data_IF_209951407035
#
_entry.id   IF_209951407035
#
_cell.length_a   1.000
_cell.length_b   1.000
_cell.length_c   1.000
_cell.angle_alpha   90.00
_cell.angle_beta   90.00
_cell.angle_gamma   90.00
#
_symmetry.space_group_name_H-M   'P 1'
#
loop_
_entity.id
_entity.type
_entity.pdbx_description
1 polymer ?
#
# COMPACT_ATOMS: atom_id res chain seq x y z
N UNK A 1 8.62 0.30 66.12
CA UNK A 1 9.72 0.63 65.42
C UNK A 1 9.57 -0.83 63.65
N UNK A 2 9.11 -0.33 62.80
CA UNK A 2 10.01 -0.08 61.58
C UNK A 2 9.67 -1.62 60.80
N UNK A 3 9.60 -1.96 59.42
CA UNK A 3 9.51 -0.88 58.05
C UNK A 3 9.51 -2.52 57.65
N UNK A 4 7.68 -2.12 56.46
CA UNK A 4 8.61 -2.51 54.72
C UNK A 4 8.76 -4.13 54.40
N UNK A 5 7.79 -4.66 53.57
CA UNK A 5 7.40 -4.97 52.39
C UNK A 5 8.69 -4.59 51.48
N UNK A 6 8.83 -6.66 50.93
CA UNK A 6 8.37 -6.72 49.00
C UNK A 6 8.73 -7.68 48.67
N UNK A 7 7.83 -8.52 48.47
CA UNK A 7 7.71 -9.68 47.31
C UNK A 7 8.50 -8.99 46.11
N UNK A 8 9.79 -9.70 45.23
CA UNK A 8 10.13 -9.25 44.49
C UNK A 8 9.08 -10.25 43.03
N UNK A 9 7.90 -10.18 42.57
CA UNK A 9 7.94 -10.55 41.38
C UNK A 9 8.19 -9.97 39.75
N UNK A 10 9.59 -10.78 39.47
CA UNK A 10 10.25 -10.16 38.56
C UNK A 10 9.44 -10.95 37.29
N UNK A 11 8.03 -9.93 36.70
CA UNK A 11 7.41 -10.73 35.53
C UNK A 11 8.10 -9.71 34.52
N UNK A 12 8.67 -10.30 33.75
CA UNK A 12 9.56 -9.77 32.27
C UNK A 12 8.34 -9.33 31.71
N UNK A 13 8.12 -7.95 31.98
CA UNK A 13 7.11 -7.25 31.00
C UNK A 13 8.19 -6.56 29.33
N UNK A 14 7.12 -7.66 28.76
CA UNK A 14 7.21 -7.48 27.12
C UNK A 14 7.74 -5.91 26.98
N UNK A 15 8.87 -5.38 26.77
CA UNK A 15 8.99 -3.94 25.86
C UNK A 15 8.46 -3.86 24.17
N UNK A 16 7.39 -3.67 24.25
CA UNK A 16 6.93 -3.82 22.48
C UNK A 16 6.42 -1.89 23.06
N UNK A 17 7.82 -1.07 22.46
CA UNK A 17 7.47 -0.12 22.05
C UNK A 17 8.06 0.21 20.82
N UNK A 18 6.88 0.42 19.94
CA UNK A 18 6.88 0.49 18.40
C UNK A 18 5.82 1.78 18.23
N UNK A 19 6.18 2.48 17.17
CA UNK A 19 5.39 3.45 16.97
C UNK A 19 3.84 2.89 16.93
N UNK A 20 2.99 3.86 17.11
CA UNK A 20 1.32 3.24 16.93
C UNK A 20 0.84 3.55 15.83
N UNK A 21 0.65 2.24 14.93
CA UNK A 21 0.69 2.20 13.83
C UNK A 21 1.48 1.33 12.68
N UNK A 22 2.78 0.58 13.04
CA UNK A 22 3.47 0.17 12.28
C UNK A 22 3.48 -1.20 12.47
N UNK A 23 2.95 -2.16 11.65
CA UNK A 23 2.94 -3.51 11.81
C UNK A 23 3.84 -4.05 11.53
N UNK A 24 4.48 -4.76 13.10
CA UNK A 24 5.74 -5.86 13.24
C UNK A 24 5.87 -6.69 11.82
N UNK A 25 6.99 -6.53 11.32
CA UNK A 25 7.34 -7.27 10.50
C UNK A 25 6.68 -9.22 10.71
N UNK A 26 6.43 -9.61 9.47
CA UNK A 26 6.20 -11.08 9.84
C UNK A 26 7.47 -11.83 9.70
N UNK A 27 7.42 -12.94 10.25
CA UNK A 27 7.89 -13.95 10.73
C UNK A 27 8.80 -14.58 9.78
N UNK A 28 10.02 -13.97 9.59
CA UNK A 28 10.49 -14.72 8.28
C UNK A 28 11.19 -13.41 7.30
N UNK A 29 10.65 -12.10 7.76
CA UNK A 29 10.42 -11.07 6.24
C UNK A 29 11.37 -10.80 6.72
N UNK A 30 12.73 -10.41 5.58
CA UNK A 30 13.73 -9.71 5.40
C UNK A 30 13.86 -8.40 4.29
N UNK A 31 13.45 -7.51 4.60
CA UNK A 31 13.17 -6.37 3.80
C UNK A 31 14.69 -5.94 2.86
N UNK A 32 15.73 -6.71 3.11
CA UNK A 32 17.40 -7.13 2.72
C UNK A 32 17.70 -7.42 2.04
N UNK A 33 16.37 -8.65 1.97
CA UNK A 33 16.87 -9.57 0.50
C UNK A 33 17.07 -8.84 -0.71
N UNK A 34 18.04 -9.17 -1.92
CA UNK A 34 18.72 -9.07 -3.52
C UNK A 34 18.31 -9.68 -4.02
N UNK A 35 16.92 -10.85 -3.73
CA UNK A 35 16.37 -11.57 -4.32
C UNK A 35 14.62 -11.06 -5.26
N UNK A 36 14.55 -10.69 -6.01
CA UNK A 36 12.78 -9.94 -6.18
C UNK A 36 12.06 -11.21 -6.03
N UNK A 37 12.11 -12.92 -5.82
CA UNK A 37 11.54 -13.60 -5.67
C UNK A 37 10.72 -13.21 -4.38
N UNK A 38 11.54 -12.82 -2.98
CA UNK A 38 11.48 -13.11 -2.27
C UNK A 38 10.31 -11.42 -1.68
N UNK A 39 10.61 -10.13 -2.79
CA UNK A 39 9.40 -9.55 -2.32
C UNK A 39 8.42 -9.89 -2.95
N UNK A 40 8.37 -10.14 -3.91
CA UNK A 40 7.09 -11.24 -4.74
C UNK A 40 6.23 -11.84 -3.19
N UNK A 41 6.86 -12.79 -2.84
CA UNK A 41 6.45 -13.58 -1.80
C UNK A 41 5.69 -13.01 -0.73
N UNK A 42 6.72 -12.07 -0.56
CA UNK A 42 5.66 -11.46 0.90
C UNK A 42 5.31 -10.44 0.42
N UNK A 43 4.52 -9.95 -0.85
CA UNK A 43 3.79 -8.94 -1.28
C UNK A 43 2.17 -9.67 -1.74
N UNK A 44 2.60 -11.01 -2.11
CA UNK A 44 1.29 -11.79 -2.09
C UNK A 44 0.94 -11.94 -0.61
N UNK A 45 1.69 -12.53 0.39
CA UNK A 45 1.48 -12.81 1.77
C UNK A 45 0.31 -11.43 2.46
N UNK A 46 0.93 -10.46 1.88
CA UNK A 46 0.21 -9.34 2.69
C UNK A 46 -0.63 -9.11 1.81
N UNK A 47 -0.90 -9.27 0.59
CA UNK A 47 -2.27 -9.05 -0.59
C UNK A 47 -3.17 -10.11 0.40
N UNK A 48 -3.10 -11.16 0.34
CA UNK A 48 -3.75 -12.26 0.88
C UNK A 48 -4.78 -11.94 2.29
N UNK A 49 -3.47 -11.32 3.12
CA UNK A 49 -3.75 -10.86 4.63
C UNK A 49 -4.68 -9.66 4.03
N UNK A 50 -4.61 -8.75 3.78
CA UNK A 50 -5.51 -7.44 3.23
C UNK A 50 -7.06 -8.45 3.04
N UNK A 51 -6.96 -9.32 2.09
CA UNK A 51 -7.59 -9.67 0.97
C UNK A 51 -8.75 -10.14 1.93
N UNK A 52 -8.33 -10.89 3.22
CA UNK A 52 -8.90 -11.75 4.19
C UNK A 52 -9.42 -10.90 5.05
N UNK A 53 -8.87 -9.87 5.40
CA UNK A 53 -8.97 -9.10 6.30
C UNK A 53 -10.62 -8.28 5.94
N UNK A 54 -10.80 -7.63 4.79
CA UNK A 54 -11.66 -6.86 4.11
C UNK A 54 -12.52 -7.86 4.37
N UNK A 55 -12.25 -9.06 3.67
CA UNK A 55 -13.93 -10.30 3.65
C UNK A 55 -14.28 -9.95 5.27
N UNK A 56 -14.13 -10.17 6.24
CA UNK A 56 -14.03 -10.32 7.46
C UNK A 56 -14.80 -8.58 7.98
N UNK A 57 -14.23 -7.74 7.83
CA UNK A 57 -14.51 -6.79 8.09
C UNK A 57 -16.03 -6.22 7.83
N UNK A 58 -16.46 -6.66 6.28
CA UNK A 58 -17.25 -6.66 5.54
C UNK A 58 -18.24 -6.83 6.03
N UNK A 59 -18.47 -8.18 6.49
CA UNK A 59 -19.65 -9.56 6.94
C UNK A 59 -19.88 -8.73 8.27
N UNK A 60 -19.25 -8.45 9.13
CA UNK A 60 -19.07 -7.83 10.55
C UNK A 60 -19.97 -6.41 11.08
N UNK A 61 -19.44 -5.55 9.63
CA UNK A 61 -20.06 -4.27 9.70
C UNK A 61 -21.44 -4.21 8.76
N UNK A 62 -22.07 -5.41 8.21
CA UNK A 62 -23.22 -5.39 7.43
C UNK A 62 -23.99 -6.00 8.99
N UNK A 63 -23.28 -7.08 9.50
CA UNK A 63 -24.26 -7.79 10.88
C UNK A 63 -24.28 -6.47 12.08
N UNK A 64 -23.08 -5.59 12.30
CA UNK A 64 -23.63 -4.79 13.37
C UNK A 64 -24.78 -4.33 13.39
N UNK A 65 -25.47 -3.30 12.52
CA UNK A 65 -26.75 -2.75 12.72
C UNK A 65 -28.31 -3.97 13.31
N UNK A 66 -27.46 -5.23 13.05
CA UNK A 66 -28.45 -5.72 14.03
C UNK A 66 -28.75 -6.31 15.60
N UNK A 67 -27.38 -5.65 15.76
CA UNK A 67 -27.02 -6.33 17.35
C UNK A 67 -27.44 -5.70 18.37
N UNK A 68 -27.61 -6.15 19.55
CA UNK A 68 -28.10 -5.38 20.84
C UNK A 68 -26.59 -4.17 21.38
N UNK A 69 -27.46 -3.18 21.05
CA UNK A 69 -26.12 -1.94 21.98
C UNK A 69 -25.09 -2.32 22.45
N UNK A 70 -24.80 -3.22 23.68
CA UNK A 70 -23.77 -3.19 24.13
C UNK A 70 -22.93 -4.62 23.39
N UNK A 71 -23.22 -5.38 22.66
CA UNK A 71 -22.65 -6.04 21.76
C UNK A 71 -22.64 -5.16 20.51
N UNK A 72 -22.93 -4.18 19.92
CA UNK A 72 -22.12 -3.16 18.84
C UNK A 72 -20.91 -2.51 19.49
N UNK A 73 -21.46 -1.92 21.08
CA UNK A 73 -19.69 -1.14 21.34
C UNK A 73 -18.63 -2.36 21.33
N UNK A 74 -18.96 -3.25 21.76
CA UNK A 74 -17.95 -4.43 22.04
C UNK A 74 -17.57 -4.57 20.71
N UNK A 75 -18.40 -4.80 19.47
CA UNK A 75 -17.50 -5.40 18.32
C UNK A 75 -17.09 -3.93 17.74
N UNK A 76 -17.67 -2.57 18.11
CA UNK A 76 -16.80 -1.29 17.68
C UNK A 76 -15.07 -1.37 18.19
N UNK A 77 -14.97 -2.04 18.94
CA UNK A 77 -13.36 -1.89 19.21
C UNK A 77 -12.54 -3.16 18.50
N UNK A 78 -12.77 -4.51 17.97
CA UNK A 78 -12.41 -5.39 17.19
C UNK A 78 -12.92 -4.55 15.85
N UNK A 79 -13.29 -3.80 15.63
CA UNK A 79 -13.10 -3.55 14.23
C UNK A 79 -12.33 -2.31 14.00
N UNK A 80 -11.94 -1.49 14.75
CA UNK A 80 -10.66 -0.24 15.17
C UNK A 80 -9.71 -0.80 15.13
N UNK A 81 -9.47 -2.52 15.81
CA UNK A 81 -8.30 -3.17 16.10
C UNK A 81 -7.98 -3.74 14.65
N UNK A 82 -8.73 -4.32 14.09
CA UNK A 82 -9.05 -4.69 12.92
C UNK A 82 -8.38 -3.79 11.08
N UNK A 83 -8.91 -2.27 11.60
CA UNK A 83 -8.66 -1.74 10.72
C UNK A 83 -7.56 -1.03 10.78
N UNK A 84 -6.88 -0.34 12.25
CA UNK A 84 -5.46 -0.41 12.22
C UNK A 84 -4.58 -1.31 11.86
N UNK A 85 -4.62 -2.84 12.19
CA UNK A 85 -3.59 -4.16 11.55
C UNK A 85 -3.85 -3.89 9.94
N UNK A 86 -4.98 -3.46 9.17
CA UNK A 86 -4.67 -3.48 8.00
C UNK A 86 -4.35 -2.25 7.30
N UNK A 87 -4.23 -1.17 8.08
CA UNK A 87 -3.32 -0.05 7.91
C UNK A 87 -1.59 -0.59 7.16
N UNK A 88 -1.15 -1.13 8.70
CA UNK A 88 0.08 -1.21 8.86
C UNK A 88 0.61 -2.61 7.80
N UNK A 89 -0.48 -3.22 7.51
CA UNK A 89 0.00 -4.43 6.35
C UNK A 89 -0.31 -3.50 5.54
N UNK A 90 -1.00 -2.55 5.20
CA UNK A 90 -0.91 -1.82 3.50
C UNK A 90 0.22 -1.25 3.44
N UNK A 91 1.08 -0.30 4.78
CA UNK A 91 2.05 0.51 4.64
C UNK A 91 3.27 -0.54 4.42
N UNK A 92 3.34 -1.72 4.84
CA UNK A 92 4.51 -2.59 4.28
C UNK A 92 4.17 -3.73 2.98
N UNK A 93 2.86 -3.82 2.64
CA UNK A 93 2.91 -4.25 1.32
C UNK A 93 2.99 -3.07 0.34
N UNK A 94 2.80 -2.03 0.65
CA UNK A 94 3.39 -0.04 -0.33
C UNK A 94 5.24 -0.68 -0.31
N UNK A 95 5.62 -1.00 1.20
CA UNK A 95 7.47 -1.27 1.18
C UNK A 95 8.07 -2.44 0.53
N UNK A 96 7.24 -3.78 0.04
CA UNK A 96 7.67 -4.50 -0.31
C UNK A 96 7.69 -4.33 -1.95
N UNK A 97 6.86 -3.21 -2.10
CA UNK A 97 6.49 -2.72 -3.57
C UNK A 97 7.39 -1.80 -4.41
N UNK A 98 7.92 -1.09 -3.80
CA UNK A 98 8.92 -0.02 -3.96
C UNK A 98 10.69 -1.04 -3.98
N UNK A 99 10.51 -1.74 -2.80
CA UNK A 99 11.73 -2.95 -3.28
C UNK A 99 12.25 -4.24 -4.19
N UNK A 100 10.61 -4.62 -4.48
CA UNK A 100 11.13 -5.23 -6.00
C UNK A 100 10.95 -4.09 -7.35
N UNK A 101 10.46 -2.77 -7.29
CA UNK A 101 11.01 -2.13 -8.18
C UNK A 101 12.47 -1.90 -8.11
N UNK A 102 13.13 -1.53 -7.08
CA UNK A 102 14.72 -1.45 -7.07
C UNK A 102 15.38 -2.54 -7.55
N UNK A 103 14.93 -3.80 -7.32
CA UNK A 103 15.21 -4.71 -7.79
C UNK A 103 14.85 -5.67 -8.99
N UNK A 104 14.12 -5.51 -9.96
CA UNK A 104 13.57 -5.36 -11.13
C UNK A 104 14.00 -4.03 -11.83
N UNK A 105 15.51 -3.54 -11.47
CA UNK A 105 15.50 -2.24 -12.34
C UNK A 105 14.66 -1.51 -12.79
N UNK A 106 13.86 -0.84 -12.28
CA UNK A 106 12.77 0.07 -13.02
C UNK A 106 13.41 1.32 -12.06
N UNK A 107 13.97 2.74 -12.80
CA UNK A 107 14.53 3.60 -12.77
C UNK A 107 13.86 4.91 -13.15
N UNK A 108 14.33 5.95 -12.36
CA UNK A 108 13.06 7.46 -12.42
C UNK A 108 14.08 8.19 -12.54
N UNK A 109 14.40 9.01 -13.61
CA UNK A 109 15.16 10.30 -13.20
C UNK A 109 13.95 11.15 -13.31
N UNK A 110 13.89 11.82 -12.48
CA UNK A 110 12.94 13.22 -12.16
C UNK A 110 13.48 14.61 -13.18
N UNK A 111 14.77 14.67 -13.13
CA UNK A 111 15.62 16.04 -13.93
C UNK A 111 15.00 15.63 -15.39
N UNK A 112 15.72 14.87 -16.03
CA UNK A 112 15.20 14.75 -17.33
C UNK A 112 13.85 13.88 -17.79
N UNK A 113 13.36 13.79 -16.77
CA UNK A 113 11.81 12.90 -16.31
C UNK A 113 11.52 11.48 -17.70
N UNK A 114 12.67 10.77 -17.63
CA UNK A 114 13.10 9.66 -18.32
C UNK A 114 12.35 8.23 -17.12
N UNK A 115 11.92 7.44 -17.68
CA UNK A 115 11.70 6.28 -17.23
C UNK A 115 12.65 4.83 -17.70
N UNK A 116 13.23 4.14 -17.35
CA UNK A 116 14.10 2.87 -17.71
C UNK A 116 13.74 1.80 -17.42
N UNK A 117 13.57 0.94 -17.96
CA UNK A 117 13.23 -0.54 -17.52
C UNK A 117 13.86 -1.45 -18.45
N UNK A 118 15.09 -2.39 -17.75
CA UNK A 118 15.66 -3.36 -18.49
C UNK A 118 16.22 -2.96 -20.24
N UNK A 119 16.84 -2.12 -19.48
CA UNK A 119 17.60 -1.42 -20.92
C UNK A 119 16.94 -0.16 -21.63
N UNK A 120 15.49 -0.47 -21.86
CA UNK A 120 14.76 0.44 -22.72
C UNK A 120 14.07 1.86 -21.43
N UNK A 121 14.55 2.95 -22.45
CA UNK A 121 13.64 3.57 -21.91
C UNK A 121 13.34 4.80 -22.77
N UNK A 122 12.45 5.86 -21.72
CA UNK A 122 11.52 7.02 -22.49
C UNK A 122 11.24 7.60 -21.98
N UNK A 123 11.66 8.95 -22.39
CA UNK A 123 11.24 10.54 -21.92
C UNK A 123 9.45 10.39 -21.75
N UNK A 124 9.11 11.28 -21.03
CA UNK A 124 7.53 11.51 -20.03
C UNK A 124 7.98 13.09 -20.05
N UNK A 125 6.30 13.73 -20.30
CA UNK A 125 6.20 14.80 -20.30
C UNK A 125 5.99 14.69 -18.77
N UNK A 126 5.64 16.33 -18.36
CA UNK A 126 6.03 16.57 -16.77
C UNK A 126 4.46 15.44 -15.96
N UNK A 127 3.64 15.51 -16.80
CA UNK A 127 1.92 14.87 -16.14
C UNK A 127 2.41 13.73 -16.38
N UNK A 128 2.44 12.78 -17.28
CA UNK A 128 2.97 11.21 -17.41
C UNK A 128 3.82 10.83 -16.50
N UNK A 129 4.98 11.73 -15.65
CA UNK A 129 5.77 10.91 -15.53
C UNK A 129 5.62 11.26 -13.67
N UNK A 130 4.36 12.99 -13.37
CA UNK A 130 4.12 12.63 -12.32
C UNK A 130 3.34 11.85 -11.92
N UNK A 131 1.88 11.43 -13.06
CA UNK A 131 1.13 10.55 -12.48
C UNK A 131 2.16 9.15 -12.29
N UNK A 132 2.74 8.80 -13.30
CA UNK A 132 3.58 7.45 -12.28
C UNK A 132 4.56 7.13 -11.89
N UNK A 133 5.24 8.12 -11.35
CA UNK A 133 5.41 8.36 -9.76
C UNK A 133 5.05 8.48 -8.77
N UNK A 134 3.41 9.39 -8.70
CA UNK A 134 2.59 8.76 -7.35
C UNK A 134 2.22 7.50 -7.86
N UNK A 135 1.72 6.85 -8.66
CA UNK A 135 1.03 5.45 -8.49
C UNK A 135 2.70 4.51 -8.41
N UNK A 136 3.60 4.39 -8.54
CA UNK A 136 4.81 4.11 -8.46
C UNK A 136 5.11 3.72 -6.87
N UNK A 137 4.78 5.02 -6.58
CA UNK A 137 5.23 5.21 -4.67
C UNK A 137 3.85 4.45 -3.88
N UNK A 138 2.19 4.75 -4.87
CA UNK A 138 1.26 3.91 -3.80
C UNK A 138 0.70 2.78 -4.77
N UNK A 139 1.69 1.64 -4.94
CA UNK A 139 0.97 1.11 -5.56
C UNK A 139 -0.28 -0.11 -4.87
N UNK A 140 -0.99 -0.83 -5.56
CA UNK A 140 -1.50 -1.59 -5.21
C UNK A 140 -2.90 -0.76 -4.35
N UNK A 141 -2.64 0.65 -4.13
CA UNK A 141 -3.91 1.74 -3.62
C UNK A 141 -4.69 2.12 -4.80
N UNK A 142 -5.75 2.22 -4.44
CA UNK A 142 -6.65 2.77 -5.60
C UNK A 142 -6.86 4.01 -5.65
N UNK A 143 -6.61 5.04 -6.36
CA UNK A 143 -7.09 6.86 -6.25
C UNK A 143 -7.85 7.15 -7.81
N UNK A 144 -9.10 7.84 -6.76
CA UNK A 144 -10.28 8.70 -7.47
C UNK A 144 -9.40 9.73 -8.83
N UNK A 145 -10.44 9.57 -9.52
CA UNK A 145 -9.68 10.84 -10.64
C UNK A 145 -9.62 12.02 -9.39
N UNK A 146 -10.19 12.97 -8.70
CA UNK A 146 -10.00 13.95 -8.18
C UNK A 146 -8.73 13.65 -7.03
N UNK A 147 -8.55 12.38 -6.13
CA UNK A 147 -7.47 12.70 -5.41
C UNK A 147 -6.27 12.26 -6.64
N UNK A 148 -6.06 12.00 -7.58
CA UNK A 148 -5.05 12.26 -8.33
C UNK A 148 -4.45 14.05 -8.73
N UNK A 149 -5.89 14.22 -8.98
CA UNK A 149 -5.66 15.38 -9.58
C UNK A 149 -4.74 16.46 -8.53
N UNK A 150 -5.49 16.30 -7.58
CA UNK A 150 -5.28 16.37 -6.00
C UNK A 150 -3.59 16.36 -5.59
N UNK A 151 -3.13 15.28 -5.72
CA UNK A 151 -2.10 14.35 -5.41
C UNK A 151 -0.81 14.37 -5.63
N UNK A 152 -1.30 14.19 -7.29
CA UNK A 152 -0.13 13.73 -8.25
C UNK A 152 0.16 14.76 -8.61
N UNK A 153 -0.81 15.93 -9.06
CA UNK A 153 -0.32 17.24 -9.87
C UNK A 153 -0.83 18.18 -9.13
N UNK A 154 -1.61 18.73 -7.81
CA UNK A 154 -1.74 19.52 -7.28
C UNK A 154 -2.40 20.94 -8.27
N UNK A 155 -2.90 20.53 -8.92
CA UNK A 155 -2.99 21.60 -9.93
C UNK A 155 -4.84 21.78 -10.19
N UNK A 156 -4.99 22.57 -10.06
CA UNK A 156 -7.06 23.11 -10.27
C UNK A 156 -7.20 23.66 -11.39
N UNK A 157 -6.21 23.59 -12.24
CA UNK A 157 -6.58 23.79 -13.90
C UNK A 157 -7.08 22.92 -14.42
N UNK A 158 -6.36 21.35 -13.97
CA UNK A 158 -6.82 19.87 -14.31
C UNK A 158 -8.11 19.36 -14.34
N UNK A 159 -9.02 18.70 -15.24
CA UNK A 159 -10.19 18.39 -15.62
C UNK A 159 -10.17 16.36 -15.25
N UNK A 160 -10.64 16.08 -14.99
CA UNK A 160 -10.91 14.64 -14.77
C UNK A 160 -10.87 14.03 -16.03
N UNK A 161 -11.19 14.29 -16.72
CA UNK A 161 -11.25 13.92 -18.59
C UNK A 161 -9.58 13.81 -19.01
N UNK A 162 -8.93 14.54 -18.56
CA UNK A 162 -7.28 14.61 -18.38
C UNK A 162 -6.59 13.06 -18.04
N UNK A 163 -6.71 12.97 -16.44
CA UNK A 163 -6.61 12.18 -16.05
C UNK A 163 -6.78 10.97 -16.95
N UNK A 164 -8.05 10.51 -17.32
CA UNK A 164 -8.10 9.17 -18.43
C UNK A 164 -7.04 9.31 -19.48
N UNK A 165 -7.05 10.23 -19.78
CA UNK A 165 -5.58 10.57 -21.31
C UNK A 165 -4.54 10.34 -20.72
N UNK A 166 -3.91 10.57 -19.79
CA UNK A 166 -2.76 10.70 -19.19
C UNK A 166 -2.52 8.55 -18.90
N UNK A 167 -3.55 8.18 -17.84
CA UNK A 167 -3.88 7.10 -17.57
C UNK A 167 -3.48 6.30 -18.88
N UNK A 168 -4.20 6.42 -19.95
CA UNK A 168 -4.21 5.89 -21.87
C UNK A 168 -2.90 5.75 -22.31
N UNK A 169 -1.68 7.02 -22.32
CA UNK A 169 -0.77 7.48 -22.38
C UNK A 169 0.03 6.46 -21.62
N UNK A 170 -0.26 6.26 -20.19
CA UNK A 170 0.76 5.64 -19.11
C UNK A 170 0.43 4.16 -20.09
N UNK A 171 -0.49 3.13 -19.85
CA UNK A 171 -0.80 2.05 -20.32
C UNK A 171 -0.06 2.43 -21.74
N UNK A 172 0.25 2.78 -22.74
CA UNK A 172 0.93 2.49 -23.84
C UNK A 172 2.75 2.33 -22.96
N UNK A 173 2.72 3.74 -22.40
CA UNK A 173 4.41 3.30 -21.93
C UNK A 173 4.83 2.01 -21.40
N UNK A 174 4.03 1.98 -19.87
CA UNK A 174 3.71 0.46 -19.27
C UNK A 174 3.94 -0.62 -19.70
N UNK A 175 3.34 -1.03 -21.20
CA UNK A 175 3.89 -2.07 -21.96
C UNK A 175 4.68 -1.83 -23.30
N UNK A 176 5.09 -0.54 -23.26
CA UNK A 176 6.32 -0.30 -24.36
C UNK A 176 7.51 -0.48 -23.38
N UNK A 177 7.62 -0.56 -22.54
CA UNK A 177 8.88 -0.72 -21.56
C UNK A 177 8.94 -2.32 -21.09
N UNK A 178 7.75 -3.04 -21.36
CA UNK A 178 7.84 -4.09 -20.71
C UNK A 178 7.86 -4.31 -19.27
N UNK A 179 7.25 -3.20 -18.45
CA UNK A 179 7.28 -3.13 -16.91
C UNK A 179 5.84 -3.79 -16.44
N UNK A 180 6.53 -5.28 -15.57
CA UNK A 180 5.67 -5.98 -15.31
C UNK A 180 4.42 -5.35 -14.20
N UNK A 181 3.65 -4.71 -14.77
CA UNK A 181 2.54 -3.97 -14.19
C UNK A 181 1.06 -3.48 -15.11
N UNK A 182 0.07 -3.50 -14.53
CA UNK A 182 -1.21 -2.99 -15.35
C UNK A 182 -1.94 -2.35 -14.50
N UNK A 183 -2.40 -0.95 -15.30
CA UNK A 183 -2.84 0.04 -14.54
C UNK A 183 -4.21 -0.30 -14.69
N UNK A 184 -4.76 -0.77 -13.45
CA UNK A 184 -6.30 -1.22 -13.08
C UNK A 184 -7.34 0.29 -13.06
N UNK A 185 -8.69 0.14 -13.75
CA UNK A 185 -9.34 0.86 -13.48
C UNK A 185 -10.67 -0.08 -12.79
N UNK A 186 -11.10 0.70 -11.86
CA UNK A 186 -12.35 -0.29 -10.85
C UNK A 186 -13.82 0.92 -10.71
N UNK A 187 -14.72 0.66 -10.82
CA UNK A 187 -15.99 1.35 -10.88
C UNK A 187 -15.60 1.98 -9.00
N UNK A 188 -16.07 3.19 -8.75
CA UNK A 188 -16.11 4.07 -7.45
C UNK A 188 -14.60 4.31 -6.75
N UNK A 189 -14.21 3.19 -6.56
CA UNK A 189 -12.43 3.44 -6.48
C UNK A 189 -11.17 3.86 -7.74
N UNK A 190 -11.31 4.08 -8.92
CA UNK A 190 -10.34 4.65 -9.69
C UNK A 190 -9.45 4.14 -9.94
N UNK A 191 -7.95 4.02 -10.17
CA UNK A 191 -7.42 3.82 -10.33
C UNK A 191 -5.72 3.11 -9.96
N UNK A 192 -5.49 2.10 -9.79
CA UNK A 192 -4.19 1.77 -9.19
C UNK A 192 -3.02 0.50 -10.34
N UNK A 193 -2.17 0.99 -9.62
CA UNK A 193 -1.00 0.26 -10.61
C UNK A 193 -0.64 -0.83 -9.26
N UNK A 194 -0.65 -1.91 -10.49
CA UNK A 194 -1.10 -3.58 -9.78
C UNK A 194 0.39 -4.26 -10.40
N UNK A 195 1.22 -5.18 -10.02
CA UNK A 195 1.98 -6.16 -10.61
C UNK A 195 1.30 -7.43 -11.49
N UNK A 196 1.67 -7.62 -12.55
CA UNK A 196 0.92 -8.81 -13.13
C UNK A 196 1.62 -10.06 -12.68
N UNK A 197 1.35 -10.73 -12.29
CA UNK A 197 1.10 -12.54 -12.06
C UNK A 197 1.55 -12.88 -12.88
N UNK A 198 3.13 -13.63 -12.69
CA UNK A 198 3.51 -14.13 -14.08
C UNK A 198 2.64 -15.28 -14.51
#
# INVERSE_FOLDING_TARGET
>A
MTLRQRRDRTTGRRSATGRPGRSRPLEGEDLSTNRWEDARHWMSIYSDLLEFKRGILGRMQRDLAGLHPTAQAAAAVDLQIIETQMLGYQERLDLWFTRIWELEGLQLDAADRMVRHRGRTVTLTKREFQLLQFLLEHPHRYFTTTQILGQAWADPALFPEEVRNYVGRLRKILRDLEIPVDLLNKPGRGYSLVFRPD
#
